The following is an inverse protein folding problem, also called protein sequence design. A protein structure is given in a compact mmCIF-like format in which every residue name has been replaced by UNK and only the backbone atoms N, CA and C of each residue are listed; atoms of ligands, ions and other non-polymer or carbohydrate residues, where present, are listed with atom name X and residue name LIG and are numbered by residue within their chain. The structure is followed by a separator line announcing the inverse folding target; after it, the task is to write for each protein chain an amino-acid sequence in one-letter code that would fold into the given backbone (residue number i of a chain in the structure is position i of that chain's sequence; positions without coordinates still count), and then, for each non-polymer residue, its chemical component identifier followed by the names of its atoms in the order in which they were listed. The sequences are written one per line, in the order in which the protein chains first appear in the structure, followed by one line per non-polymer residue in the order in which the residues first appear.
data_IF_642822457145
#
_entry.id   IF_642822457145
#
_cell.length_a   1.000
_cell.length_b   1.000
_cell.length_c   1.000
_cell.angle_alpha   90.00
_cell.angle_beta   90.00
_cell.angle_gamma   90.00
#
_symmetry.space_group_name_H-M   'P 1'
#
loop_
_entity.id
_entity.type
_entity.pdbx_description
1 polymer ?
#
# COMPACT_ATOMS: atom_id res chain seq x y z
N UNK A 1 4.65 22.18 -38.95
CA UNK A 1 4.81 23.00 -38.14
C UNK A 1 3.24 22.14 -37.21
N UNK A 2 2.92 21.39 -36.54
CA UNK A 2 3.38 21.77 -34.96
C UNK A 2 3.03 20.68 -34.33
N UNK A 3 4.39 20.34 -33.48
CA UNK A 3 4.20 19.76 -31.89
C UNK A 3 3.96 18.71 -31.52
N UNK A 4 4.72 17.59 -31.20
CA UNK A 4 4.69 16.33 -30.87
C UNK A 4 4.12 16.09 -29.60
N UNK A 5 3.03 15.21 -28.71
CA UNK A 5 2.75 15.09 -27.41
C UNK A 5 2.50 13.53 -27.02
N UNK A 6 3.48 12.76 -27.09
CA UNK A 6 3.60 11.56 -27.06
C UNK A 6 4.84 11.02 -26.17
N UNK A 7 5.22 11.69 -25.00
CA UNK A 7 5.85 10.91 -23.87
C UNK A 7 5.48 11.01 -22.64
N UNK A 8 4.33 11.65 -22.54
CA UNK A 8 3.77 12.27 -21.13
C UNK A 8 2.66 11.04 -20.32
N UNK A 9 1.96 10.24 -21.26
CA UNK A 9 0.85 9.85 -20.79
C UNK A 9 1.26 8.49 -20.48
N UNK A 10 2.27 8.20 -21.26
CA UNK A 10 2.98 6.47 -21.54
C UNK A 10 3.83 6.41 -19.97
N UNK A 11 4.20 7.15 -20.07
CA UNK A 11 5.70 7.42 -18.35
C UNK A 11 4.40 7.39 -17.20
N UNK A 12 3.32 8.15 -17.41
CA UNK A 12 2.47 8.21 -15.92
C UNK A 12 1.81 6.83 -15.77
N UNK A 13 1.35 6.31 -16.79
CA UNK A 13 0.58 4.60 -16.84
C UNK A 13 1.48 4.42 -16.14
N UNK A 14 2.64 3.53 -16.56
CA UNK A 14 3.75 2.56 -16.47
C UNK A 14 4.11 3.04 -15.04
N UNK A 15 4.37 4.13 -14.66
CA UNK A 15 5.11 4.70 -13.22
C UNK A 15 4.06 4.14 -12.14
N UNK A 16 2.22 4.57 -12.92
CA UNK A 16 1.27 3.88 -11.98
C UNK A 16 0.95 2.68 -11.70
N UNK A 17 1.41 1.72 -12.30
CA UNK A 17 1.36 0.75 -12.57
C UNK A 17 2.38 -0.48 -11.60
N UNK A 18 3.48 0.27 -11.77
CA UNK A 18 4.64 -0.05 -11.14
C UNK A 18 4.78 0.31 -9.83
N UNK A 19 4.16 1.36 -9.30
CA UNK A 19 4.01 1.63 -7.96
C UNK A 19 2.42 0.84 -6.95
N UNK A 20 2.01 0.91 -8.05
CA UNK A 20 1.12 0.00 -7.57
C UNK A 20 0.67 -1.73 -7.31
N UNK A 21 1.83 -2.27 -8.44
CA UNK A 21 2.65 -3.63 -8.26
C UNK A 21 3.53 -3.67 -6.53
N UNK A 22 3.74 -2.38 -6.67
CA UNK A 22 4.86 -2.67 -5.35
C UNK A 22 3.80 -2.11 -4.22
N UNK A 23 2.86 -1.58 -4.24
CA UNK A 23 2.04 -1.38 -3.23
C UNK A 23 1.17 -2.17 -2.69
N UNK A 24 0.85 -3.14 -3.70
CA UNK A 24 0.27 -4.54 -3.40
C UNK A 24 1.18 -5.60 -2.99
N UNK A 25 2.20 -5.67 -3.32
CA UNK A 25 2.99 -6.35 -2.43
C UNK A 25 3.52 -6.14 -1.14
N UNK A 26 3.68 -4.84 -1.00
CA UNK A 26 3.52 -4.00 0.47
C UNK A 26 2.48 -4.55 1.46
N UNK A 27 1.16 -4.45 0.90
CA UNK A 27 0.17 -4.13 1.73
C UNK A 27 -0.15 -6.01 1.78
N UNK A 28 0.31 -7.37 1.11
CA UNK A 28 0.29 -8.32 1.39
C UNK A 28 1.14 -8.75 2.63
N UNK A 29 2.08 -8.12 2.51
CA UNK A 29 3.10 -9.05 3.55
C UNK A 29 2.63 -7.81 5.10
N UNK A 30 2.22 -7.08 4.88
CA UNK A 30 1.40 -5.97 5.85
C UNK A 30 0.28 -6.66 6.33
N UNK A 31 -0.30 -7.48 5.89
CA UNK A 31 -1.69 -8.20 6.44
C UNK A 31 -0.87 -9.50 7.17
N UNK A 32 -0.26 -10.40 6.63
CA UNK A 32 0.67 -10.69 7.64
C UNK A 32 1.11 -10.65 9.24
N UNK A 33 1.75 -9.79 9.13
CA UNK A 33 2.37 -9.16 9.81
C UNK A 33 1.55 -8.54 10.91
N UNK A 34 0.47 -7.91 10.52
CA UNK A 34 -1.03 -7.52 11.30
C UNK A 34 -1.59 -8.75 12.08
N UNK A 35 -1.09 -9.78 12.04
CA UNK A 35 -2.02 -10.85 12.10
C UNK A 35 -1.20 -12.06 12.95
N UNK A 36 0.22 -11.38 12.37
CA UNK A 36 1.23 -12.42 13.13
C UNK A 36 1.85 -12.30 14.30
N UNK A 37 1.92 -10.81 14.38
CA UNK A 37 2.53 -9.92 15.33
C UNK A 37 1.72 -8.96 16.31
N UNK A 38 2.02 -8.64 17.27
CA UNK A 38 1.23 -7.46 18.47
C UNK A 38 2.16 -5.80 17.79
N UNK A 39 3.02 -5.87 16.62
CA UNK A 39 3.66 -4.94 16.48
C UNK A 39 3.10 -3.11 16.51
N UNK A 40 3.18 -2.56 16.73
CA UNK A 40 2.29 -1.15 16.59
C UNK A 40 2.05 -1.38 14.90
N UNK A 41 1.19 -0.57 14.70
CA UNK A 41 0.64 0.03 12.91
C UNK A 41 1.82 0.71 12.24
N UNK A 42 2.25 1.48 13.30
CA UNK A 42 3.65 2.57 12.51
C UNK A 42 4.79 1.31 12.29
N UNK A 43 5.06 0.89 13.51
CA UNK A 43 6.56 -0.13 12.85
C UNK A 43 6.35 -1.19 11.78
N UNK A 44 4.57 -1.98 11.27
CA UNK A 44 4.59 -2.49 10.38
C UNK A 44 5.04 -1.60 9.21
N UNK A 45 4.09 -0.39 8.61
CA UNK A 45 4.26 0.24 8.13
C UNK A 45 5.33 0.27 7.44
N UNK A 46 6.66 0.69 8.24
CA UNK A 46 7.81 1.02 8.19
C UNK A 46 8.60 0.11 7.85
N UNK A 47 8.42 -1.34 8.32
CA UNK A 47 8.61 -2.77 8.02
C UNK A 47 8.36 -3.18 6.55
N UNK A 48 7.21 -3.30 5.92
CA UNK A 48 7.10 -3.01 4.36
C UNK A 48 7.58 -1.94 3.43
N UNK A 49 8.12 -0.79 4.05
CA UNK A 49 8.73 -0.08 3.47
C UNK A 49 8.15 1.18 2.81
N UNK A 50 7.08 1.61 3.69
CA UNK A 50 6.35 2.76 3.58
C UNK A 50 7.07 3.84 4.50
N UNK A 51 7.41 5.12 4.02
CA UNK A 51 7.90 5.70 4.82
C UNK A 51 7.17 6.65 5.52
N UNK A 52 5.66 6.59 5.83
CA UNK A 52 5.05 7.58 6.25
C UNK A 52 3.40 6.72 6.94
N UNK A 53 3.42 6.95 7.85
CA UNK A 53 1.67 6.38 8.70
C UNK A 53 0.47 6.52 7.68
N UNK A 54 0.30 7.92 7.07
CA UNK A 54 -0.66 8.29 5.98
C UNK A 54 -0.66 7.33 4.72
N UNK A 55 0.23 7.34 4.27
CA UNK A 55 0.59 6.89 2.85
C UNK A 55 0.44 5.29 2.98
N UNK A 56 0.75 4.67 4.17
CA UNK A 56 0.40 3.14 4.47
C UNK A 56 -1.17 3.23 4.39
N UNK A 57 -1.98 3.83 5.47
CA UNK A 57 -3.41 4.03 5.63
C UNK A 57 -4.34 4.63 4.55
N UNK A 58 -4.15 4.68 3.62
CA UNK A 58 -4.40 5.44 2.28
C UNK A 58 -4.24 3.86 1.46
N UNK A 59 -2.95 3.54 1.05
CA UNK A 59 -2.86 2.31 0.53
C UNK A 59 -3.42 1.24 0.94
N UNK A 60 -3.20 0.73 2.29
CA UNK A 60 -4.04 -0.49 2.86
C UNK A 60 -5.45 -0.41 3.18
N UNK A 61 -5.96 0.98 2.96
CA UNK A 61 -7.62 1.18 3.02
C UNK A 61 -7.75 1.13 1.66
N UNK A 62 -7.20 1.29 0.53
CA UNK A 62 -7.62 1.29 -0.79
C UNK A 62 -7.56 -0.32 -1.08
N UNK A 63 -6.77 -1.12 -0.94
CA UNK A 63 -6.10 -2.22 -1.26
C UNK A 63 -6.97 -3.49 -0.19
N UNK A 64 -7.42 -3.18 0.69
CA UNK A 64 -8.22 -4.12 1.80
C UNK A 64 -9.35 -3.54 1.75
N UNK A 65 -10.02 -2.59 1.72
CA UNK A 65 -11.80 -1.96 2.24
C UNK A 65 -11.17 -1.25 3.97
N UNK A 66 -10.55 -1.95 4.29
CA UNK A 66 -10.31 -1.88 5.96
C UNK A 66 -9.18 -0.93 6.49
N UNK A 67 -9.06 -0.24 7.66
CA UNK A 67 -7.98 0.25 8.26
C UNK A 67 -7.08 -0.91 8.81
N UNK A 68 -5.69 -0.57 8.61
CA UNK A 68 -5.04 -1.57 9.29
C UNK A 68 -5.51 -1.84 10.65
N UNK A 69 -5.98 -1.24 11.92
CA UNK A 69 -6.66 -1.61 13.03
C UNK A 69 -7.80 -2.49 12.87
N UNK A 70 -9.00 -2.04 12.27
CA UNK A 70 -10.03 -3.01 11.93
C UNK A 70 -9.60 -4.16 11.21
N UNK A 71 -8.51 -4.37 10.81
CA UNK A 71 -8.33 -5.25 9.87
C UNK A 71 -7.94 -6.33 10.98
N UNK A 72 -6.66 -5.79 11.92
CA UNK A 72 -6.17 -6.39 12.96
C UNK A 72 -7.39 -7.15 14.05
N UNK A 73 -8.46 -6.11 14.57
CA UNK A 73 -9.52 -6.80 15.19
C UNK A 73 -10.50 -7.82 14.78
N UNK A 74 -10.84 -7.53 13.69
CA UNK A 74 -11.47 -8.44 12.47
C UNK A 74 -11.35 -9.75 12.11
N UNK A 75 -10.03 -10.11 12.10
CA UNK A 75 -9.43 -10.86 11.70
C UNK A 75 -8.84 -11.76 12.75
N UNK A 76 -8.42 -11.05 14.05
CA UNK A 76 -7.58 -11.69 15.21
C UNK A 76 -8.69 -12.37 16.22
N UNK A 77 -9.41 -12.34 15.76
CA UNK A 77 -10.46 -13.48 16.50
C UNK A 77 -11.15 -14.63 16.05
N UNK A 78 -10.17 -15.34 15.12
CA UNK A 78 -10.37 -16.58 14.49
C UNK A 78 -9.47 -17.61 14.88
#
# INVERSE_FOLDING_TARGET
MQHGQNSQTANQTLQQSFYDYINEARIAAAKHLLLQTNDSVLTIAMAVGFNARSSFYKAFKIYTGLTPAQYRTTHAQR
#
